data_IF_958526236694
#
_entry.id   IF_958526236694
#
_cell.length_a   1.000
_cell.length_b   1.000
_cell.length_c   1.000
_cell.angle_alpha   90.00
_cell.angle_beta   90.00
_cell.angle_gamma   90.00
#
_symmetry.space_group_name_H-M   'P 1'
#
loop_
_entity.id
_entity.type
_entity.pdbx_description
1 polymer ?
#
# COMPACT_ATOMS: atom_id res chain seq x y z
N UNK A 1 26.04 36.85 4.62
CA UNK A 1 24.60 36.50 4.18
C UNK A 1 23.78 35.12 4.46
N UNK A 2 23.92 34.80 5.74
CA UNK A 2 23.07 33.30 5.08
C UNK A 2 21.91 33.64 5.97
N UNK A 3 21.08 32.62 5.12
CA UNK A 3 19.54 32.55 5.64
C UNK A 3 19.12 31.75 6.66
N UNK A 4 18.82 32.16 7.75
CA UNK A 4 18.49 31.70 9.41
C UNK A 4 17.09 31.64 9.34
N UNK A 5 16.12 30.70 8.67
CA UNK A 5 15.12 30.00 8.73
C UNK A 5 15.13 29.03 10.17
N UNK A 6 14.51 29.38 11.14
CA UNK A 6 13.96 28.59 12.23
C UNK A 6 12.86 27.71 11.90
N UNK A 7 12.78 26.60 11.93
CA UNK A 7 11.91 25.59 10.99
C UNK A 7 11.49 25.28 12.71
N UNK A 8 9.90 25.31 12.88
CA UNK A 8 9.38 25.13 14.16
C UNK A 8 8.75 23.74 13.45
N UNK A 9 9.49 22.62 14.26
CA UNK A 9 8.44 21.32 14.37
C UNK A 9 7.75 21.18 15.35
N UNK A 10 6.11 21.65 15.62
CA UNK A 10 5.42 21.48 16.90
C UNK A 10 5.15 19.79 16.38
N UNK A 11 5.81 18.90 17.33
CA UNK A 11 5.71 17.44 17.33
C UNK A 11 4.53 17.63 18.46
N UNK A 12 2.97 18.29 18.21
CA UNK A 12 2.01 18.03 19.01
C UNK A 12 1.32 16.87 19.12
N UNK A 13 1.81 16.19 20.29
CA UNK A 13 0.75 14.75 20.61
C UNK A 13 -0.41 15.97 21.09
N UNK A 14 -0.90 16.77 20.30
CA UNK A 14 -2.06 17.35 20.02
C UNK A 14 -2.53 16.05 18.79
N UNK A 15 -2.71 14.85 18.69
CA UNK A 15 -4.28 14.54 18.50
C UNK A 15 -4.92 16.53 17.60
N UNK A 16 -4.70 16.79 16.86
CA UNK A 16 -4.53 18.16 16.14
C UNK A 16 -6.09 18.57 16.34
N UNK A 17 -6.54 19.38 16.32
CA UNK A 17 -8.08 19.59 16.10
C UNK A 17 -8.03 19.28 14.55
N UNK A 18 -7.21 18.80 13.36
CA UNK A 18 -7.39 17.45 12.56
C UNK A 18 -7.28 16.24 12.94
N UNK A 19 -6.47 15.98 13.91
CA UNK A 19 -6.20 14.33 14.38
C UNK A 19 -6.84 14.30 15.80
N UNK A 20 -8.21 14.61 16.18
CA UNK A 20 -9.27 14.85 16.85
C UNK A 20 -9.60 13.72 17.31
N UNK A 21 -9.37 11.97 16.77
CA UNK A 21 -9.84 11.54 17.21
C UNK A 21 -9.67 9.74 17.15
N UNK A 22 -8.35 10.04 17.48
CA UNK A 22 -7.77 8.05 17.69
C UNK A 22 -8.31 7.76 19.17
N UNK A 23 -8.46 8.91 20.08
CA UNK A 23 -9.20 8.08 21.34
C UNK A 23 -11.19 8.02 21.00
N UNK A 24 -11.67 8.65 20.23
CA UNK A 24 -13.22 8.94 20.22
C UNK A 24 -13.44 7.49 20.10
N UNK A 25 -13.48 6.53 19.76
CA UNK A 25 -14.01 4.97 19.92
C UNK A 25 -13.88 4.16 21.11
N UNK A 26 -12.92 4.87 21.67
CA UNK A 26 -13.04 4.25 23.48
C UNK A 26 -13.75 5.30 24.58
N UNK A 27 -13.66 6.76 23.90
CA UNK A 27 -14.28 7.60 24.73
C UNK A 27 -15.86 7.48 23.96
N UNK A 28 -16.25 7.53 23.23
CA UNK A 28 -17.69 7.44 22.93
C UNK A 28 -18.39 6.46 23.80
N UNK A 29 -17.96 5.31 24.06
CA UNK A 29 -18.86 4.13 24.64
C UNK A 29 -18.63 4.74 26.81
N UNK A 30 -17.71 5.44 26.64
CA UNK A 30 -17.39 6.32 28.12
C UNK A 30 -18.24 7.44 28.03
N UNK A 31 -18.28 8.43 26.94
CA UNK A 31 -19.42 9.63 26.76
C UNK A 31 -20.39 9.21 27.91
N UNK A 32 -21.12 8.26 27.81
CA UNK A 32 -22.59 7.88 28.76
C UNK A 32 -22.19 7.96 29.66
N UNK A 33 -20.68 8.03 30.34
CA UNK A 33 -20.29 8.09 32.19
C UNK A 33 -19.70 9.11 32.21
N UNK A 34 -20.29 9.71 33.70
CA UNK A 34 -19.75 11.23 33.71
C UNK A 34 -18.12 11.03 34.38
N UNK A 35 -17.58 10.82 33.75
CA UNK A 35 -16.02 11.25 34.49
C UNK A 35 -15.16 12.50 33.95
N UNK A 36 -14.15 13.00 34.90
CA UNK A 36 -13.54 13.92 34.43
C UNK A 36 -12.94 13.80 33.19
N UNK A 37 -12.51 14.12 32.43
CA UNK A 37 -11.14 13.82 30.95
C UNK A 37 -10.04 15.12 31.92
N UNK A 38 -8.53 14.48 31.21
CA UNK A 38 -7.80 14.94 31.47
C UNK A 38 -7.05 15.41 30.07
N UNK A 39 -7.07 16.42 29.61
CA UNK A 39 -6.31 16.54 27.99
C UNK A 39 -4.81 16.80 28.89
N UNK A 40 -4.35 15.86 27.81
CA UNK A 40 -2.21 16.08 27.97
C UNK A 40 -1.58 16.43 26.78
N UNK A 41 -1.30 18.30 26.78
CA UNK A 41 -0.32 17.77 25.50
C UNK A 41 0.63 18.41 25.90
N UNK A 42 1.35 17.54 24.91
CA UNK A 42 3.10 17.28 24.64
C UNK A 42 3.70 17.89 23.69
N UNK A 43 4.75 18.85 24.03
CA UNK A 43 4.88 19.52 22.74
C UNK A 43 6.34 19.34 22.91
N UNK A 44 7.41 19.09 21.62
CA UNK A 44 8.52 18.84 21.82
C UNK A 44 9.38 20.30 21.04
N UNK A 45 10.17 20.68 21.69
CA UNK A 45 11.19 21.61 21.08
C UNK A 45 12.10 20.85 20.52
N UNK A 46 12.91 21.03 19.66
CA UNK A 46 13.93 20.56 18.49
C UNK A 46 14.26 22.31 17.87
N UNK A 47 15.97 22.20 18.79
CA UNK A 47 16.28 23.65 18.50
C UNK A 47 17.53 24.15 19.46
N UNK A 48 18.58 24.42 19.34
CA UNK A 48 19.20 25.43 20.33
C UNK A 48 18.91 26.55 20.80
N UNK A 49 18.51 26.12 22.36
CA UNK A 49 17.72 27.13 23.03
C UNK A 49 18.83 28.09 23.51
N UNK A 50 19.04 28.71 23.24
CA UNK A 50 19.72 29.83 24.01
C UNK A 50 19.01 30.40 25.54
N UNK A 51 19.66 30.17 26.04
CA UNK A 51 19.39 29.90 27.21
C UNK A 51 18.06 30.86 28.13
N UNK A 52 18.07 32.30 27.59
CA UNK A 52 17.11 33.45 27.87
C UNK A 52 15.79 33.19 27.03
N UNK A 53 15.70 32.48 25.95
CA UNK A 53 13.95 32.70 24.93
C UNK A 53 13.45 31.50 25.56
N UNK A 54 14.06 30.41 26.45
CA UNK A 54 12.93 29.22 26.93
C UNK A 54 11.51 29.40 27.47
N UNK A 55 11.78 30.64 28.56
CA UNK A 55 10.54 30.93 29.24
C UNK A 55 9.73 31.68 28.30
N UNK A 56 10.34 32.79 27.68
CA UNK A 56 9.19 33.36 26.80
C UNK A 56 8.82 32.51 25.45
N UNK A 57 9.33 31.68 25.14
CA UNK A 57 8.53 30.47 24.16
C UNK A 57 7.52 29.59 24.84
N UNK A 58 7.65 29.08 26.01
CA UNK A 58 6.93 28.39 27.08
C UNK A 58 5.47 29.14 27.57
N UNK A 59 5.41 30.78 27.83
CA UNK A 59 4.86 31.39 27.56
C UNK A 59 4.03 31.56 26.62
N UNK A 60 4.53 31.68 25.75
CA UNK A 60 3.85 32.26 24.07
C UNK A 60 2.90 30.57 23.50
N UNK A 61 3.50 29.59 24.17
CA UNK A 61 2.63 28.30 24.04
C UNK A 61 1.67 27.97 25.07
N UNK A 62 2.19 27.92 26.09
CA UNK A 62 1.07 28.24 26.99
C UNK A 62 -0.67 28.84 26.90
N UNK A 63 -0.23 30.02 26.28
CA UNK A 63 -1.13 31.16 26.30
C UNK A 63 -1.76 30.76 24.40
N UNK A 64 -0.87 30.11 23.62
CA UNK A 64 -1.76 29.33 22.28
C UNK A 64 -2.46 28.65 22.79
N UNK A 65 -2.15 27.61 23.49
CA UNK A 65 -3.01 25.98 23.98
C UNK A 65 -4.13 26.76 24.76
N UNK A 66 -4.15 27.74 25.52
CA UNK A 66 -5.45 28.32 26.78
C UNK A 66 -6.56 28.63 25.43
N UNK A 67 -6.08 29.45 24.30
CA UNK A 67 -6.73 30.19 23.06
C UNK A 67 -7.42 29.05 22.68
N UNK A 68 -6.87 27.92 21.93
CA UNK A 68 -6.98 26.94 21.16
C UNK A 68 -8.39 26.24 21.85
N UNK A 69 -7.76 25.45 23.57
CA UNK A 69 -8.72 25.01 24.57
C UNK A 69 -10.32 26.04 24.73
N UNK A 70 -10.35 27.29 24.47
CA UNK A 70 -11.41 27.87 24.80
C UNK A 70 -12.05 28.19 24.03
N UNK A 71 -11.98 27.79 22.33
CA UNK A 71 -12.39 27.52 20.89
C UNK A 71 -12.92 26.63 20.90
N UNK A 72 -12.22 25.26 21.46
CA UNK A 72 -13.00 24.30 21.07
C UNK A 72 -13.87 24.03 22.11
N UNK A 73 -13.49 24.21 23.50
CA UNK A 73 -14.95 24.41 24.40
C UNK A 73 -15.80 24.64 23.78
N UNK A 74 -15.85 25.56 23.18
CA UNK A 74 -17.06 27.02 22.61
C UNK A 74 -18.03 25.78 21.20
N UNK A 75 -17.16 25.29 20.32
CA UNK A 75 -17.36 24.47 18.95
C UNK A 75 -18.16 23.74 19.45
N UNK A 76 -19.44 23.33 18.85
CA UNK A 76 -20.41 22.28 18.72
C UNK A 76 -19.76 21.14 18.78
N UNK A 77 -20.01 20.07 19.07
CA UNK A 77 -19.71 18.96 19.00
C UNK A 77 -20.24 17.80 18.16
N UNK A 78 -21.62 18.38 17.50
CA UNK A 78 -22.01 18.01 16.17
C UNK A 78 -20.92 18.12 15.15
N UNK A 79 -20.95 19.80 15.08
CA UNK A 79 -20.48 19.95 13.98
C UNK A 79 -18.40 19.69 14.06
N UNK A 80 -18.11 19.88 15.02
CA UNK A 80 -16.35 19.02 15.06
C UNK A 80 -16.56 17.34 14.75
N UNK A 81 -17.37 16.88 15.18
CA UNK A 81 -17.82 15.01 14.77
C UNK A 81 -17.50 15.24 13.22
N UNK A 82 -18.85 15.86 12.52
CA UNK A 82 -19.48 16.15 11.02
C UNK A 82 -17.87 16.60 10.20
N UNK A 83 -17.35 16.95 10.57
CA UNK A 83 -15.90 17.62 9.85
C UNK A 83 -15.09 16.68 9.64
N UNK A 84 -14.84 16.00 10.91
CA UNK A 84 -13.71 14.80 11.36
C UNK A 84 -14.27 13.64 10.26
N UNK A 85 -15.58 12.97 10.05
CA UNK A 85 -16.18 12.41 9.63
C UNK A 85 -15.50 12.51 8.27
N UNK A 86 -15.83 14.10 7.63
CA UNK A 86 -15.81 14.11 6.21
C UNK A 86 -13.95 14.46 5.56
N UNK A 87 -13.48 14.88 6.98
CA UNK A 87 -11.88 14.48 6.35
C UNK A 87 -11.30 12.97 6.46
N UNK A 88 -12.02 12.24 7.33
CA UNK A 88 -11.40 10.85 6.72
C UNK A 88 -12.10 10.09 5.80
N UNK A 89 -13.63 10.81 5.36
CA UNK A 89 -14.03 10.00 4.09
C UNK A 89 -13.21 10.68 2.45
N UNK A 90 -12.47 12.12 3.04
CA UNK A 90 -11.51 12.32 1.94
C UNK A 90 -10.40 11.75 2.07
N UNK A 91 -9.75 11.56 2.90
CA UNK A 91 -8.38 11.01 2.91
C UNK A 91 -8.44 9.71 2.53
N UNK A 92 -9.68 8.88 2.94
CA UNK A 92 -9.67 7.56 1.87
C UNK A 92 -10.41 7.47 0.74
N UNK A 93 -10.46 8.55 -0.10
CA UNK A 93 -10.71 8.25 -1.26
C UNK A 93 -9.24 7.53 -2.21
N UNK A 94 -8.23 8.20 -1.40
CA UNK A 94 -7.07 7.03 -1.17
C UNK A 94 -7.08 5.77 -0.72
N UNK A 95 -6.31 4.67 -0.89
CA UNK A 95 -6.42 3.23 -0.66
C UNK A 95 -6.06 2.03 -0.52
N UNK A 96 -5.58 1.52 -0.20
CA UNK A 96 -5.19 -0.38 -0.57
C UNK A 96 -6.94 -0.94 -0.07
N UNK A 97 -7.02 -2.06 -0.63
CA UNK A 97 -8.18 -2.49 -0.59
C UNK A 97 -7.40 -4.02 -0.78
N UNK A 98 -7.45 -5.14 -0.03
CA UNK A 98 -7.40 -6.19 -0.61
C UNK A 98 -8.33 -7.36 -0.73
N UNK A 99 -8.78 -8.08 -1.91
CA UNK A 99 -9.58 -9.44 -2.03
C UNK A 99 -9.67 -10.44 -2.23
N UNK A 100 -8.52 -11.00 -2.80
CA UNK A 100 -8.33 -12.42 -2.61
C UNK A 100 -6.96 -12.29 -2.19
N UNK A 101 -6.73 -13.35 -1.19
CA UNK A 101 -5.21 -13.55 -0.65
C UNK A 101 -4.68 -15.13 -1.11
N UNK A 102 -3.95 -15.13 -1.78
CA UNK A 102 -3.38 -16.71 -1.63
C UNK A 102 -2.08 -16.88 -1.56
N UNK A 103 -0.74 -16.12 -1.01
CA UNK A 103 0.29 -16.35 -0.33
C UNK A 103 -0.35 -15.87 1.80
N UNK A 104 0.69 -16.47 2.17
CA UNK A 104 0.99 -16.10 3.54
C UNK A 104 1.61 -14.96 4.13
N UNK A 105 2.29 -14.15 3.14
CA UNK A 105 3.40 -13.28 3.28
C UNK A 105 2.37 -11.72 3.21
N UNK A 106 0.96 -12.54 2.14
CA UNK A 106 0.56 -10.62 1.90
C UNK A 106 -0.72 -10.58 2.86
N UNK A 107 -0.53 -8.92 3.23
CA UNK A 107 -1.33 -8.68 5.03
C UNK A 107 -2.80 -8.97 4.40
N UNK A 108 -3.65 -9.03 5.30
CA UNK A 108 -4.94 -9.10 5.65
C UNK A 108 -5.48 -7.56 5.06
N UNK A 109 -6.58 -7.61 4.31
CA UNK A 109 -7.51 -6.25 4.81
C UNK A 109 -7.55 -5.59 5.93
N UNK A 110 -7.80 -6.46 7.07
CA UNK A 110 -7.52 -5.75 8.52
C UNK A 110 -6.31 -5.40 8.66
N UNK A 111 -5.15 -5.95 8.92
CA UNK A 111 -4.26 -5.76 8.79
C UNK A 111 -3.73 -4.38 8.20
N UNK A 112 -4.40 -4.13 6.85
CA UNK A 112 -3.96 -2.83 5.99
C UNK A 112 -4.81 -1.98 6.79
N UNK A 113 -6.07 -1.78 6.89
CA UNK A 113 -6.68 -0.97 7.21
C UNK A 113 -6.37 -0.48 8.89
N UNK A 114 -5.88 -1.09 9.30
CA UNK A 114 -5.03 -0.84 11.03
C UNK A 114 -4.08 0.08 10.70
N UNK A 115 -3.38 -0.60 10.23
CA UNK A 115 -1.71 -0.18 9.88
C UNK A 115 -2.14 1.60 9.10
N UNK A 116 -3.02 1.64 8.07
CA UNK A 116 -3.47 2.60 7.81
C UNK A 116 -3.72 3.89 8.68
N UNK A 117 -4.80 3.64 9.34
CA UNK A 117 -5.53 4.02 10.19
C UNK A 117 -4.21 4.96 11.52
N UNK A 118 -3.93 3.61 11.81
CA UNK A 118 -2.11 4.23 13.09
C UNK A 118 -1.49 5.54 12.50
N UNK A 119 -1.20 4.97 11.04
CA UNK A 119 0.24 5.72 10.81
C UNK A 119 -0.41 6.83 9.83
N UNK A 120 -1.87 7.02 10.18
CA UNK A 120 -2.69 8.63 9.23
C UNK A 120 -2.77 9.41 10.80
N UNK A 121 -3.43 8.30 11.46
CA UNK A 121 -4.06 8.88 13.06
C UNK A 121 -2.71 9.46 13.70
N UNK A 122 -1.80 9.42 13.36
CA UNK A 122 -0.27 10.10 14.31
C UNK A 122 0.69 10.71 13.10
N UNK A 123 0.19 11.12 11.95
CA UNK A 123 0.53 12.07 11.23
C UNK A 123 -0.19 13.21 11.27
N UNK A 124 0.31 14.42 10.73
CA UNK A 124 0.15 15.95 10.60
C UNK A 124 -0.57 16.13 9.77
N UNK A 125 -1.50 16.53 9.64
CA UNK A 125 -2.51 17.13 8.19
C UNK A 125 -2.80 18.64 7.62
N UNK A 126 -1.41 19.13 7.18
CA UNK A 126 -2.10 20.37 7.05
C UNK A 126 -2.51 21.05 6.27
N UNK A 127 -3.34 20.24 4.79
CA UNK A 127 -3.75 20.37 4.13
C UNK A 127 -5.37 20.74 4.69
N UNK A 128 -5.28 20.42 5.82
CA UNK A 128 -7.11 20.77 6.95
C UNK A 128 -6.76 21.87 7.60
N UNK A 129 -5.73 22.61 8.17
CA UNK A 129 -5.19 23.69 8.46
C UNK A 129 -5.89 24.60 7.68
N UNK A 130 -7.31 25.07 8.72
CA UNK A 130 -7.72 26.77 8.25
C UNK A 130 -6.92 27.98 7.77
N UNK A 131 -5.63 28.14 8.81
CA UNK A 131 -4.51 29.22 8.87
C UNK A 131 -3.71 28.69 7.69
N UNK A 132 -3.91 27.91 6.83
CA UNK A 132 -3.00 28.11 5.41
C UNK A 132 -3.34 29.07 4.67
N UNK A 133 -2.10 29.37 3.85
CA UNK A 133 -2.06 30.46 2.79
C UNK A 133 -2.68 29.55 1.50
N UNK A 134 -3.68 29.87 0.58
CA UNK A 134 -4.06 29.52 -0.91
C UNK A 134 -2.66 29.21 -1.68
N UNK A 135 -1.69 29.64 -1.29
CA UNK A 135 -0.54 29.20 -2.05
C UNK A 135 0.28 28.34 -1.15
N UNK A 136 0.33 27.91 -0.07
CA UNK A 136 0.78 27.18 0.69
C UNK A 136 -0.30 25.78 0.20
N UNK A 137 -1.39 25.81 0.26
CA UNK A 137 -2.86 24.62 0.07
C UNK A 137 -2.04 24.22 -1.21
N UNK A 138 -1.86 24.74 -2.20
CA UNK A 138 -1.71 24.84 -3.88
C UNK A 138 -0.46 23.86 -4.10
N UNK A 139 0.76 24.50 -3.24
CA UNK A 139 1.83 23.71 -2.73
C UNK A 139 2.18 22.40 -2.59
N UNK A 140 1.21 22.38 -1.72
CA UNK A 140 0.67 20.66 -1.02
C UNK A 140 0.10 20.12 -1.89
N UNK A 141 -0.94 20.39 -2.17
CA UNK A 141 -1.66 19.56 -3.45
C UNK A 141 -0.67 18.93 -4.45
N UNK A 142 0.27 20.19 -5.13
CA UNK A 142 0.97 19.84 -6.33
C UNK A 142 1.80 19.17 -5.58
N UNK A 143 2.35 18.80 -4.66
CA UNK A 143 2.92 18.16 -4.30
C UNK A 143 2.51 16.76 -4.10
N UNK A 144 1.42 16.15 -4.01
CA UNK A 144 0.62 15.04 -4.14
C UNK A 144 0.95 14.41 -5.59
N UNK A 145 0.39 15.39 -6.48
CA UNK A 145 1.00 14.78 -8.44
C UNK A 145 1.59 14.36 -8.36
N UNK A 146 2.86 15.33 -8.32
CA UNK A 146 4.33 14.87 -8.86
C UNK A 146 5.19 15.02 -7.61
N UNK A 147 5.44 14.08 -7.66
CA UNK A 147 6.74 13.59 -6.59
C UNK A 147 7.75 12.54 -7.41
N UNK A 148 8.49 13.52 -8.13
CA UNK A 148 9.25 13.00 -8.72
C UNK A 148 10.07 11.91 -8.28
N UNK A 149 10.53 10.56 -8.92
CA UNK A 149 11.19 9.57 -8.31
C UNK A 149 10.52 8.80 -7.07
N UNK A 150 9.49 9.37 -6.11
CA UNK A 150 9.02 9.01 -5.10
C UNK A 150 8.68 7.10 -5.20
N UNK A 151 9.24 6.53 -4.20
CA UNK A 151 9.00 5.27 -4.23
C UNK A 151 10.52 4.40 -5.30
N UNK A 152 11.34 4.58 -5.59
CA UNK A 152 12.18 3.87 -5.63
C UNK A 152 12.88 2.60 -5.20
N UNK A 153 12.13 1.20 -5.41
CA UNK A 153 12.12 -0.13 -4.87
C UNK A 153 11.01 -1.04 -5.14
N UNK A 154 11.33 -2.05 -4.55
CA UNK A 154 10.18 -3.38 -4.71
C UNK A 154 8.86 -2.90 -3.83
N UNK A 155 8.29 -3.58 -4.13
CA UNK A 155 6.67 -3.54 -3.19
C UNK A 155 6.93 -3.36 -1.40
N UNK A 156 6.12 -2.87 -0.94
CA UNK A 156 6.32 -3.06 0.23
C UNK A 156 5.22 -3.93 0.76
N UNK A 157 3.96 -4.48 -0.20
CA UNK A 157 3.17 -5.50 0.22
C UNK A 157 3.55 -7.08 1.01
N UNK A 158 4.73 -7.37 0.77
CA UNK A 158 5.53 -8.39 1.40
C UNK A 158 6.10 -8.03 2.78
N UNK A 159 6.12 -6.69 3.19
CA UNK A 159 7.12 -6.40 3.95
C UNK A 159 6.34 -6.11 5.01
N UNK A 160 6.56 -7.37 6.09
CA UNK A 160 6.25 -8.00 7.07
C UNK A 160 6.30 -6.38 8.28
N UNK A 161 7.32 -6.31 8.15
CA UNK A 161 7.73 -5.29 9.39
C UNK A 161 7.03 -3.88 9.00
N UNK A 162 6.53 -3.65 7.97
CA UNK A 162 5.59 -2.15 7.58
C UNK A 162 3.71 -2.30 7.95
N UNK A 163 3.70 -4.02 7.53
CA UNK A 163 2.46 -4.77 7.66
C UNK A 163 1.94 -5.31 8.93
N UNK A 164 2.86 -5.16 10.44
CA UNK A 164 2.51 -6.27 11.25
C UNK A 164 0.94 -6.20 11.64
N UNK A 165 0.94 -7.65 11.74
CA UNK A 165 -0.87 -8.26 12.36
C UNK A 165 -0.72 -8.07 13.47
N UNK A 166 -0.51 -7.71 14.30
CA UNK A 166 -0.60 -6.82 15.63
C UNK A 166 -0.34 -5.78 16.52
N UNK A 167 -0.59 -4.76 16.75
CA UNK A 167 0.08 -3.54 17.35
C UNK A 167 -0.83 -3.34 18.92
N UNK A 168 0.02 -3.57 19.91
CA UNK A 168 -0.44 -3.47 21.48
C UNK A 168 -0.40 -2.42 22.54
N UNK A 169 0.41 -1.96 21.87
CA UNK A 169 0.97 -0.35 22.24
C UNK A 169 1.02 0.89 21.60
N UNK A 170 1.09 2.36 23.02
CA UNK A 170 1.21 3.04 21.87
C UNK A 170 3.07 3.34 21.44
N UNK A 171 4.22 2.82 21.96
CA UNK A 171 5.60 2.55 21.34
C UNK A 171 5.68 2.03 20.65
N UNK A 172 5.13 1.12 20.16
CA UNK A 172 5.16 -0.02 18.74
C UNK A 172 4.67 1.02 17.78
N UNK A 173 3.33 1.59 17.74
CA UNK A 173 2.64 2.48 16.95
C UNK A 173 3.46 3.58 16.88
N UNK A 174 4.08 4.01 17.35
CA UNK A 174 5.29 5.21 17.05
C UNK A 174 6.60 4.50 16.62
N UNK A 175 6.62 3.53 16.82
CA UNK A 175 8.19 3.19 15.97
C UNK A 175 7.71 2.41 15.19
N UNK A 176 6.26 2.12 14.67
CA UNK A 176 5.72 1.97 13.40
C UNK A 176 5.68 3.28 12.03
N UNK A 177 5.16 3.99 12.85
CA UNK A 177 5.63 5.52 12.40
C UNK A 177 7.04 5.62 12.01
N UNK A 178 7.79 6.06 12.42
CA UNK A 178 9.25 6.51 12.58
C UNK A 178 9.71 5.18 11.53
N UNK A 179 9.40 3.90 11.46
CA UNK A 179 10.07 2.91 10.23
C UNK A 179 9.59 3.45 8.92
N UNK A 180 8.11 3.67 9.02
CA UNK A 180 7.15 4.28 7.53
C UNK A 180 7.86 5.66 6.82
N UNK A 181 7.88 6.89 8.06
CA UNK A 181 9.19 7.67 7.74
C UNK A 181 10.45 7.43 7.03
N UNK A 182 11.11 6.63 7.66
CA UNK A 182 12.71 6.11 7.15
C UNK A 182 12.26 5.65 5.92
N UNK A 183 11.56 4.67 5.75
CA UNK A 183 11.37 3.96 4.57
C UNK A 183 11.35 5.06 3.79
N UNK A 184 10.24 5.88 3.91
CA UNK A 184 9.63 6.79 2.27
C UNK A 184 10.69 8.05 2.28
N UNK A 185 11.88 8.25 3.57
CA UNK A 185 12.64 9.15 3.17
C UNK A 185 14.01 8.44 2.60
N UNK A 186 14.19 7.15 2.71
CA UNK A 186 15.01 6.72 2.26
C UNK A 186 14.97 5.91 0.70
N UNK A 187 13.74 6.30 0.31
CA UNK A 187 12.54 5.72 -0.97
C UNK A 187 12.68 7.25 -2.17
N UNK A 188 13.21 7.85 -2.16
CA UNK A 188 12.75 9.68 -2.43
C UNK A 188 11.94 10.21 -2.28
N UNK A 189 10.75 9.24 -0.98
CA UNK A 189 9.77 10.43 -1.17
C UNK A 189 9.34 11.14 0.11
N UNK A 190 10.08 11.82 0.38
CA UNK A 190 10.39 12.99 1.12
C UNK A 190 9.57 14.18 0.95
N UNK A 191 9.04 14.73 -0.13
CA UNK A 191 8.32 15.60 -0.66
C UNK A 191 6.26 15.37 -0.09
N UNK A 192 6.03 14.16 -0.16
CA UNK A 192 5.37 13.36 0.19
C UNK A 192 4.98 13.25 1.69
N UNK A 193 6.11 12.65 2.46
CA UNK A 193 6.22 12.79 3.80
C UNK A 193 5.90 14.04 4.49
N UNK A 194 6.55 15.37 3.91
CA UNK A 194 6.66 16.55 4.36
C UNK A 194 4.81 17.23 4.46
N UNK A 195 4.20 16.63 3.31
CA UNK A 195 2.66 16.81 2.97
C UNK A 195 1.69 16.13 3.77
N UNK A 196 2.36 15.26 4.71
CA UNK A 196 1.30 14.87 5.72
C UNK A 196 0.35 13.54 5.40
N UNK A 197 -0.47 13.14 6.58
CA UNK A 197 -1.57 12.27 6.20
C UNK A 197 -1.71 12.00 4.66
N UNK A 198 -1.82 13.04 3.69
CA UNK A 198 -2.15 12.61 2.06
C UNK A 198 -1.10 12.00 2.33
N UNK A 199 -0.01 12.95 1.83
CA UNK A 199 1.19 11.94 1.04
C UNK A 199 1.51 10.84 1.67
N UNK A 200 1.42 10.78 3.04
CA UNK A 200 1.63 9.26 3.65
C UNK A 200 0.81 8.00 3.37
N UNK A 201 -0.93 8.60 2.65
CA UNK A 201 -2.00 8.14 2.20
C UNK A 201 -1.23 7.11 1.07
N UNK A 202 -0.77 8.76 -0.17
CA UNK A 202 -0.36 8.35 -1.43
C UNK A 202 1.00 7.35 -1.42
N UNK A 203 1.97 7.40 -0.73
CA UNK A 203 2.73 7.25 -0.57
C UNK A 203 3.13 5.52 -0.21
N UNK A 204 2.26 5.25 0.57
CA UNK A 204 1.97 4.08 1.13
C UNK A 204 1.03 3.40 -0.13
N UNK A 205 -0.04 3.66 -0.90
CA UNK A 205 -0.33 3.52 -1.71
C UNK A 205 0.53 3.21 -2.91
N UNK A 206 0.93 3.96 -3.02
CA UNK A 206 2.46 3.63 -4.40
C UNK A 206 2.95 2.51 -3.63
N UNK A 207 4.01 2.17 -2.43
CA UNK A 207 4.86 1.34 -2.04
C UNK A 207 3.99 0.22 -2.03
N UNK A 208 2.74 0.10 -1.93
CA UNK A 208 2.19 -1.45 -1.53
C UNK A 208 2.02 -2.48 -3.03
N UNK A 209 1.96 -1.39 -4.09
CA UNK A 209 1.55 -1.98 -5.33
C UNK A 209 3.13 -2.04 -5.89
N UNK A 210 3.78 -1.37 -5.69
CA UNK A 210 5.12 -1.06 -6.67
C UNK A 210 5.51 -0.28 -7.46
N UNK A 211 4.56 0.44 -7.46
CA UNK A 211 4.49 1.71 -8.41
C UNK A 211 5.61 3.28 -7.88
N UNK A 212 5.95 3.48 -9.00
CA UNK A 212 6.82 4.81 -9.17
C UNK A 212 6.22 5.91 -9.68
N UNK A 213 6.51 7.33 -9.15
CA UNK A 213 6.88 8.39 -10.51
C UNK A 213 8.15 8.34 -11.00
N UNK A 214 7.91 8.51 -11.99
CA UNK A 214 9.19 9.23 -13.12
C UNK A 214 8.77 10.45 -13.14
N UNK A 215 9.52 11.39 -13.38
CA UNK A 215 9.60 12.91 -14.18
C UNK A 215 8.31 12.95 -15.26
N UNK A 216 8.28 11.99 -16.60
CA UNK A 216 7.04 11.93 -16.89
C UNK A 216 6.02 10.78 -17.17
N UNK A 217 6.16 9.71 -16.35
CA UNK A 217 5.01 8.79 -15.78
C UNK A 217 4.80 8.31 -15.06
N UNK A 218 3.84 7.38 -14.64
CA UNK A 218 3.18 6.08 -13.66
C UNK A 218 3.76 5.35 -14.13
N UNK A 219 4.56 4.53 -13.24
CA UNK A 219 4.59 3.01 -13.52
C UNK A 219 4.54 2.04 -12.29
N UNK A 220 3.92 1.09 -13.10
CA UNK A 220 3.79 -0.10 -11.92
C UNK A 220 4.77 -1.27 -12.48
N UNK A 221 5.63 -1.21 -11.36
CA UNK A 221 6.40 -2.00 -11.19
C UNK A 221 6.51 -3.42 -10.09
N UNK A 222 5.49 -4.10 -10.35
CA UNK A 222 4.69 -5.46 -9.05
C UNK A 222 6.17 -6.29 -9.58
N UNK A 223 6.23 -7.49 -8.69
CA UNK A 223 7.41 -8.74 -9.25
C UNK A 223 5.52 -9.55 -9.79
N UNK A 224 5.99 -9.89 -11.04
CA UNK A 224 4.80 -10.98 -11.29
C UNK A 224 4.35 -12.03 -10.55
N UNK A 225 5.72 -12.46 -9.98
CA UNK A 225 5.31 -13.71 -9.14
C UNK A 225 4.26 -12.88 -7.65
N UNK A 226 3.84 -11.49 -7.71
CA UNK A 226 2.85 -12.01 -6.76
C UNK A 226 1.19 -11.33 -7.04
N UNK A 227 1.03 -11.33 -8.36
CA UNK A 227 -0.15 -11.04 -9.28
C UNK A 227 -1.02 -12.05 -9.00
N UNK A 228 -0.97 -13.42 -8.14
CA UNK A 228 -1.84 -14.66 -8.09
C UNK A 228 -2.52 -14.29 -6.93
N UNK A 229 -2.13 -12.76 -6.04
CA UNK A 229 -3.33 -12.09 -5.24
C UNK A 229 -3.93 -11.32 -6.16
N UNK A 230 -5.41 -10.85 -5.35
CA UNK A 230 -6.23 -9.91 -5.95
C UNK A 230 -6.40 -8.42 -5.45
N UNK A 231 -6.08 -7.28 -5.46
CA UNK A 231 -6.28 -6.18 -4.81
C UNK A 231 -6.59 -4.83 -5.50
N UNK A 232 -6.45 -3.79 -4.50
CA UNK A 232 -7.18 -2.64 -5.76
C UNK A 232 -6.33 -1.57 -4.92
N UNK A 233 -5.63 -1.03 -5.86
CA UNK A 233 -5.00 1.03 -5.32
C UNK A 233 -5.94 1.58 -5.66
N UNK A 234 -6.80 2.59 -4.78
CA UNK A 234 -8.01 3.40 -5.18
C UNK A 234 -6.97 4.93 -4.93
N UNK A 235 -7.42 5.87 -5.97
CA UNK A 235 -6.96 7.33 -5.51
C UNK A 235 -5.51 7.73 -5.50
N UNK A 236 -5.60 6.84 -6.57
CA UNK A 236 -4.04 7.50 -6.49
C UNK A 236 -3.76 8.70 -7.56
N UNK A 237 -3.19 10.05 -7.04
CA UNK A 237 -2.91 11.70 -7.23
C UNK A 237 -2.15 11.54 -8.51
N UNK A 238 -2.06 11.63 -10.17
CA UNK A 238 -1.29 12.08 -10.75
C UNK A 238 -1.93 13.05 -11.69
N UNK A 239 -1.05 14.28 -11.54
CA UNK A 239 -1.29 15.34 -12.39
C UNK A 239 -2.10 16.08 -11.98
N UNK A 240 -3.52 15.72 -12.13
CA UNK A 240 -5.32 16.54 -11.38
C UNK A 240 -6.10 15.33 -11.22
N UNK A 241 -5.76 14.31 -11.82
CA UNK A 241 -6.83 13.22 -11.76
C UNK A 241 -6.49 12.11 -10.89
N UNK A 242 -7.59 11.11 -10.14
CA UNK A 242 -7.42 10.34 -9.04
C UNK A 242 -7.29 8.89 -9.94
N UNK A 243 -6.28 7.91 -10.32
CA UNK A 243 -6.41 6.70 -10.52
C UNK A 243 -6.59 5.39 -10.10
N UNK A 244 -7.62 4.82 -9.82
CA UNK A 244 -7.59 3.53 -9.74
C UNK A 244 -7.28 2.38 -10.17
N UNK A 245 -5.93 1.33 -9.72
CA UNK A 245 -5.32 0.03 -10.36
C UNK A 245 -5.85 -0.50 -9.42
N UNK A 246 -6.58 -1.92 -10.30
CA UNK A 246 -6.86 -2.91 -9.70
C UNK A 246 -5.68 -4.07 -10.36
N UNK A 247 -5.33 -5.20 -9.48
CA UNK A 247 -4.84 -6.60 -9.74
C UNK A 247 -6.19 -7.16 -9.62
N UNK A 248 -6.54 -7.94 -10.23
CA UNK A 248 -7.83 -8.70 -10.31
C UNK A 248 -7.75 -10.07 -11.43
N UNK A 249 -8.21 -11.37 -11.27
CA UNK A 249 -8.07 -12.41 -11.91
C UNK A 249 -9.47 -13.22 -12.45
N UNK A 250 -9.08 -13.36 -13.52
CA UNK A 250 -10.08 -13.81 -14.45
C UNK A 250 -10.63 -15.27 -13.48
N UNK A 251 -11.89 -15.93 -14.56
CA UNK A 251 -12.48 -17.33 -14.24
C UNK A 251 -11.60 -17.84 -14.02
N UNK A 252 -10.27 -18.16 -14.87
CA UNK A 252 -9.21 -18.91 -15.08
C UNK A 252 -8.17 -18.91 -14.51
N UNK A 253 -7.91 -18.15 -13.48
CA UNK A 253 -7.12 -17.64 -12.21
C UNK A 253 -5.77 -16.75 -13.00
N UNK A 254 -5.83 -15.98 -14.49
CA UNK A 254 -4.97 -15.65 -14.46
C UNK A 254 -5.22 -14.33 -14.68
N UNK A 255 -3.97 -13.27 -14.53
CA UNK A 255 -4.23 -11.84 -13.73
C UNK A 255 -4.29 -10.97 -14.68
N UNK A 256 -5.17 -9.53 -14.68
CA UNK A 256 -5.08 -8.67 -15.26
C UNK A 256 -5.08 -7.54 -14.85
N UNK A 257 -4.85 -6.47 -15.59
CA UNK A 257 -4.89 -4.82 -14.65
C UNK A 257 -6.27 -4.46 -15.15
N UNK A 258 -6.33 -3.18 -14.12
CA UNK A 258 -8.00 -2.76 -14.38
C UNK A 258 -7.76 -1.46 -13.61
N UNK A 259 -7.63 -0.22 -14.56
CA UNK A 259 -7.48 1.01 -14.38
C UNK A 259 -8.58 1.94 -15.07
N UNK A 260 -9.11 2.55 -14.18
CA UNK A 260 -10.62 3.58 -14.38
C UNK A 260 -9.73 5.00 -13.53
N UNK A 261 -10.22 5.90 -13.90
CA UNK A 261 -10.06 7.31 -14.03
C UNK A 261 -10.90 8.04 -13.52
N UNK A 262 -11.17 8.29 -12.10
CA UNK A 262 -11.74 9.29 -11.78
C UNK A 262 -11.23 11.21 -12.45
N UNK A 263 -12.17 11.74 -12.99
CA UNK A 263 -12.00 12.97 -13.23
C UNK A 263 -12.20 13.85 -12.28
N UNK A 264 -11.20 15.08 -12.40
CA UNK A 264 -11.24 15.99 -11.59
C UNK A 264 -11.77 17.70 -12.29
N UNK A 265 -12.25 18.85 -11.81
CA UNK A 265 -12.72 19.55 -12.47
C UNK A 265 -12.33 19.99 -13.74
N UNK A 266 -10.54 19.96 -14.54
CA UNK A 266 -10.63 19.81 -15.33
C UNK A 266 -9.71 18.61 -15.75
N UNK A 267 -9.97 17.74 -16.31
CA UNK A 267 -10.05 16.27 -16.64
C UNK A 267 -8.51 16.99 -17.98
N UNK A 268 -7.48 15.95 -17.63
CA UNK A 268 -6.27 15.84 -18.37
C UNK A 268 -6.28 14.76 -19.11
N UNK A 269 -6.17 14.37 -20.70
CA UNK A 269 -5.93 12.96 -21.23
C UNK A 269 -5.01 12.41 -20.75
N UNK A 270 -5.31 11.11 -20.28
CA UNK A 270 -4.28 10.34 -19.98
C UNK A 270 -4.16 9.01 -20.69
N UNK A 271 -2.89 8.48 -21.21
CA UNK A 271 -2.66 7.27 -21.85
C UNK A 271 -1.79 6.51 -20.97
N UNK A 272 -2.15 5.35 -21.56
CA UNK A 272 -1.56 3.90 -20.59
C UNK A 272 -1.23 3.17 -22.04
N UNK A 273 -0.12 2.30 -21.65
CA UNK A 273 0.66 1.45 -22.63
C UNK A 273 0.88 -0.11 -21.32
N UNK A 274 0.31 -1.28 -21.87
CA UNK A 274 1.17 -2.51 -21.50
C UNK A 274 2.85 -2.66 -21.20
N UNK A 275 3.11 -3.51 -20.61
CA UNK A 275 4.76 -3.55 -20.40
C UNK A 275 5.35 -3.94 -21.62
N UNK A 276 6.74 -3.15 -21.75
CA UNK A 276 7.55 -2.29 -23.41
C UNK A 276 7.13 -1.62 -24.26
N UNK A 277 5.47 -1.45 -23.77
CA UNK A 277 4.89 -0.37 -24.93
C UNK A 277 4.95 -0.42 -26.04
N UNK A 278 4.18 -1.80 -26.34
CA UNK A 278 4.95 -2.32 -28.03
C UNK A 278 3.45 -1.91 -28.81
N UNK A 279 2.37 -2.15 -28.43
CA UNK A 279 1.07 -2.06 -28.98
C UNK A 279 0.70 -0.10 -28.44
N UNK A 280 -0.18 0.46 -29.22
CA UNK A 280 -0.13 1.77 -29.35
C UNK A 280 -0.74 2.37 -28.26
N UNK A 281 -0.30 2.90 -27.26
CA UNK A 281 -0.90 3.46 -26.07
C UNK A 281 -2.14 4.07 -26.44
N UNK A 282 -3.10 3.13 -25.17
CA UNK A 282 -4.64 3.51 -25.24
C UNK A 282 -5.33 5.25 -24.55
N UNK A 283 -6.06 5.72 -24.70
CA UNK A 283 -6.68 6.95 -23.77
C UNK A 283 -7.29 6.49 -22.56
N UNK A 284 -7.18 6.73 -21.35
CA UNK A 284 -7.72 6.37 -20.57
C UNK A 284 -8.94 7.25 -20.32
N UNK A 285 -10.28 7.01 -20.74
CA UNK A 285 -11.52 7.61 -20.57
C UNK A 285 -12.05 7.53 -18.88
N UNK A 286 -12.72 7.76 -18.78
CA UNK A 286 -13.58 8.02 -17.44
C UNK A 286 -15.20 7.08 -17.68
N UNK A 287 -14.72 5.77 -18.25
CA UNK A 287 -15.65 4.67 -18.56
C UNK A 287 -16.11 4.42 -17.29
N UNK A 288 -17.21 3.54 -16.76
CA UNK A 288 -18.17 2.67 -16.23
C UNK A 288 -17.25 1.71 -16.09
N UNK A 289 -16.92 1.16 -17.29
CA UNK A 289 -16.54 -0.18 -16.77
C UNK A 289 -14.38 -0.01 -16.91
N UNK A 290 -13.91 1.02 -16.78
CA UNK A 290 -12.61 1.14 -16.82
C UNK A 290 -11.73 0.68 -18.12
N UNK A 291 -10.58 0.75 -17.58
CA UNK A 291 -9.85 0.13 -18.79
C UNK A 291 -8.98 -0.91 -18.57
N UNK A 292 -9.02 -2.39 -19.14
CA UNK A 292 -8.19 -3.78 -18.83
C UNK A 292 -7.09 -3.84 -19.51
N UNK A 293 -6.37 -4.43 -18.96
CA UNK A 293 -5.30 -4.95 -19.97
C UNK A 293 -4.11 -5.91 -19.25
N UNK A 294 -4.20 -7.10 -20.06
CA UNK A 294 -3.29 -8.33 -19.81
C UNK A 294 -2.01 -8.27 -19.23
N UNK A 295 -1.86 -8.69 -18.07
CA UNK A 295 -0.03 -8.59 -17.78
C UNK A 295 0.58 -9.48 -18.25
N UNK A 296 1.70 -8.46 -19.04
CA UNK A 296 2.40 -8.83 -20.05
C UNK A 296 3.96 -8.91 -18.93
N UNK A 297 4.67 -9.88 -19.45
CA UNK A 297 6.15 -9.96 -18.73
C UNK A 297 7.69 -9.83 -19.27
N UNK A 298 8.37 -8.55 -19.66
CA UNK A 298 9.34 -8.42 -20.44
C UNK A 298 10.45 -9.37 -20.41
N UNK A 299 11.68 -9.28 -20.76
CA UNK A 299 13.08 -9.84 -20.51
C UNK A 299 14.01 -9.03 -21.11
N UNK A 300 14.97 -8.27 -20.17
CA UNK A 300 14.29 -8.43 -18.67
C UNK A 300 13.75 -7.35 -18.17
N UNK A 301 13.08 -7.80 -17.04
CA UNK A 301 11.63 -7.16 -16.70
C UNK A 301 11.84 -5.54 -16.55
N UNK A 302 10.94 -5.49 -17.24
CA UNK A 302 10.50 -3.51 -17.12
C UNK A 302 8.97 -3.63 -16.03
N UNK A 303 8.34 -2.55 -15.69
CA UNK A 303 7.19 -2.18 -15.32
C UNK A 303 6.38 -2.78 -16.09
N UNK A 304 5.12 -2.87 -15.54
CA UNK A 304 4.38 -3.66 -16.19
C UNK A 304 2.77 -3.11 -16.74
N UNK A 305 2.72 -2.04 -16.07
CA UNK A 305 1.93 -0.41 -16.44
C UNK A 305 2.65 0.35 -16.78
N UNK A 306 2.63 1.33 -17.77
CA UNK A 306 3.10 3.01 -17.76
C UNK A 306 1.90 3.80 -17.87
N UNK A 307 1.13 5.01 -17.18
CA UNK A 307 0.62 5.75 -17.34
C UNK A 307 1.14 7.28 -17.37
N UNK A 308 0.57 7.89 -18.50
CA UNK A 308 1.35 9.38 -18.39
C UNK A 308 0.34 10.37 -19.18
N UNK A 309 0.48 11.95 -19.14
CA UNK A 309 -0.43 12.78 -19.62
C UNK A 309 0.04 13.13 -21.13
N UNK A 310 1.20 12.38 -21.25
CA UNK A 310 2.15 12.42 -22.50
C UNK A 310 2.17 11.89 -23.97
N UNK A 311 1.72 11.27 -24.51
CA UNK A 311 1.56 10.47 -25.74
C UNK A 311 2.54 10.04 -26.40
N UNK A 312 3.41 10.92 -26.54
CA UNK A 312 4.65 11.00 -27.29
C UNK A 312 5.54 10.42 -26.34
N UNK A 313 5.74 10.79 -25.55
CA UNK A 313 6.61 9.92 -24.30
C UNK A 313 6.74 8.91 -24.38
N UNK A 314 5.63 7.92 -24.08
CA UNK A 314 4.67 6.69 -24.11
C UNK A 314 5.54 5.68 -25.65
N UNK A 315 5.27 6.59 -26.54
CA UNK A 315 5.53 6.16 -27.73
C UNK A 315 7.35 6.25 -28.22
N UNK A 316 7.90 6.74 -27.74
CA UNK A 316 9.32 6.88 -27.70
C UNK A 316 9.56 6.12 -26.22
N UNK A 317 9.37 5.83 -25.07
CA UNK A 317 9.33 4.35 -24.49
C UNK A 317 9.75 3.39 -25.36
N UNK A 318 8.96 2.98 -26.14
CA UNK A 318 8.96 1.41 -27.28
C UNK A 318 10.78 1.55 -27.71
N UNK A 319 10.89 3.10 -28.30
CA UNK A 319 12.45 2.82 -29.03
C UNK A 319 13.71 2.88 -28.06
N UNK A 320 13.21 3.06 -26.54
CA UNK A 320 14.68 3.29 -26.10
C UNK A 320 14.47 1.67 -24.79
N UNK A 321 13.59 1.14 -24.93
CA UNK A 321 13.13 -0.26 -24.25
C UNK A 321 14.10 -1.30 -25.01
N UNK A 322 15.05 -1.73 -24.65
CA UNK A 322 16.14 -2.69 -24.65
C UNK A 322 15.37 -4.14 -24.15
N UNK A 323 14.39 -4.56 -24.62
CA UNK A 323 13.26 -6.07 -24.58
C UNK A 323 14.20 -6.93 -25.16
N UNK A 324 14.30 -7.71 -25.05
CA UNK A 324 14.50 -9.42 -25.42
C UNK A 324 13.19 -10.11 -26.31
N UNK A 325 12.44 -10.42 -25.06
CA UNK A 325 10.94 -11.08 -25.17
C UNK A 325 10.32 -10.04 -24.01
N UNK A 326 8.84 -10.70 -25.03
CA UNK A 326 7.47 -10.60 -24.10
C UNK A 326 6.53 -11.34 -24.07
N UNK A 327 6.41 -12.09 -23.14
CA UNK A 327 5.94 -13.40 -22.73
C UNK A 327 3.99 -13.34 -22.02
N UNK A 328 3.48 -13.74 -22.39
CA UNK A 328 2.27 -14.09 -20.99
C UNK A 328 2.93 -14.26 -20.36
N UNK A 329 2.13 -13.42 -18.55
CA UNK A 329 2.56 -13.71 -17.31
C UNK A 329 2.41 -15.47 -17.14
N UNK A 330 1.78 -16.35 -17.39
CA UNK A 330 1.47 -17.53 -17.73
C UNK A 330 2.79 -18.07 -18.28
N UNK A 331 3.06 -17.91 -19.24
CA UNK A 331 4.14 -18.14 -20.10
C UNK A 331 5.27 -17.88 -19.57
N UNK A 332 5.75 -16.60 -18.87
CA UNK A 332 6.98 -16.46 -17.76
C UNK A 332 6.88 -17.57 -16.39
N UNK A 333 5.45 -17.54 -15.74
CA UNK A 333 5.45 -18.37 -14.60
C UNK A 333 6.06 -19.79 -15.06
N UNK A 334 5.93 -20.05 -15.99
CA UNK A 334 5.99 -21.79 -16.49
C UNK A 334 7.25 -21.73 -17.05
N UNK A 335 8.07 -20.96 -17.28
CA UNK A 335 9.62 -21.00 -17.69
C UNK A 335 10.30 -20.78 -16.12
N UNK A 336 9.74 -19.78 -15.42
CA UNK A 336 10.53 -19.76 -13.94
C UNK A 336 10.45 -20.91 -12.91
N UNK A 337 8.81 -21.78 -13.16
CA UNK A 337 9.04 -22.63 -12.26
C UNK A 337 8.65 -23.86 -13.18
N UNK A 338 9.97 -24.48 -13.98
CA UNK A 338 9.85 -25.56 -14.82
C UNK A 338 9.14 -26.81 -13.87
N UNK A 339 7.75 -27.30 -14.14
CA UNK A 339 7.34 -28.66 -13.16
C UNK A 339 8.84 -29.80 -13.25
N UNK A 340 8.45 -30.52 -12.08
CA UNK A 340 9.50 -31.44 -11.91
C UNK A 340 9.88 -32.26 -13.24
N UNK A 341 10.76 -32.51 -14.01
CA UNK A 341 11.41 -32.97 -15.17
C UNK A 341 10.32 -34.51 -15.19
N UNK A 342 10.52 -34.74 -16.28
CA UNK A 342 9.58 -36.01 -16.85
C UNK A 342 10.36 -37.27 -16.58
N UNK A 343 11.60 -37.57 -15.71
CA UNK A 343 12.12 -38.35 -15.29
C UNK A 343 12.05 -38.49 -13.68
N UNK A 344 11.87 -37.45 -13.11
CA UNK A 344 11.35 -37.53 -11.97
C UNK A 344 10.08 -38.22 -11.71
N UNK A 345 9.07 -38.42 -12.69
CA UNK A 345 7.44 -38.91 -12.11
C UNK A 345 7.64 -40.16 -13.17
N UNK A 346 8.85 -40.23 -13.76
CA UNK A 346 9.53 -41.98 -14.90
C UNK A 346 9.91 -42.61 -13.33
N UNK A 347 10.75 -42.15 -12.60
CA UNK A 347 11.38 -42.68 -11.66
C UNK A 347 10.05 -42.85 -10.13
N UNK A 348 9.41 -41.98 -9.97
CA UNK A 348 8.41 -42.31 -8.59
C UNK A 348 7.54 -43.06 -9.79
N UNK A 349 6.88 -43.51 -10.87
CA UNK A 349 6.16 -44.38 -11.18
C UNK A 349 6.59 -45.80 -11.27
N UNK A 350 7.85 -45.97 -11.45
CA UNK A 350 8.55 -47.44 -11.48
C UNK A 350 8.78 -47.97 -10.07
N UNK A 351 8.98 -47.16 -9.36
CA UNK A 351 9.22 -47.30 -7.81
C UNK A 351 7.61 -47.82 -7.34
N UNK A 352 7.06 -47.43 -7.34
CA UNK A 352 5.28 -47.35 -7.01
C UNK A 352 5.06 -48.71 -7.96
N UNK A 353 5.34 -49.24 -9.28
CA UNK A 353 4.69 -50.19 -9.95
C UNK A 353 6.08 -51.67 -9.56
N UNK A 354 7.34 -51.29 -8.97
CA UNK A 354 8.50 -52.23 -8.49
C UNK A 354 7.66 -52.72 -7.11
N UNK A 355 7.42 -51.61 -5.83
CA UNK A 355 7.01 -51.87 -4.64
C UNK A 355 5.61 -52.80 -5.14
N UNK A 356 4.79 -51.82 -5.84
CA UNK A 356 3.42 -53.21 -5.92
C UNK A 356 3.43 -54.92 -6.42
N UNK A 357 4.68 -54.86 -6.99
CA UNK A 357 5.23 -56.33 -8.03
C UNK A 357 5.79 -57.28 -6.51
N UNK A 358 6.22 -56.44 -5.75
CA UNK A 358 7.00 -56.99 -4.57
C UNK A 358 5.93 -57.55 -3.15
N UNK A 359 4.82 -56.23 -3.20
CA UNK A 359 3.62 -56.60 -2.25
C UNK A 359 2.78 -57.91 -2.96
N UNK A 360 2.49 -57.96 -4.26
CA UNK A 360 2.06 -58.45 -5.08
C UNK A 360 3.04 -60.32 -4.79
N UNK A 361 4.18 -60.53 -5.08
CA UNK A 361 4.82 -61.35 -4.41
C UNK A 361 4.63 -62.36 -3.46
N UNK A 362 5.10 -61.33 -2.04
CA UNK A 362 4.65 -61.45 -0.87
C UNK A 362 3.61 -61.96 -0.72
N UNK A 363 2.24 -61.41 -0.44
CA UNK A 363 1.02 -61.94 -0.42
C UNK A 363 0.91 -62.95 -1.28
N UNK A 364 1.14 -63.87 -2.73
CA UNK A 364 1.30 -64.71 -3.45
C UNK A 364 2.04 -65.68 -2.76
N UNK A 365 3.52 -65.23 -2.44
CA UNK A 365 3.86 -66.79 -1.84
C UNK A 365 3.63 -67.12 -0.13
N UNK A 366 2.85 -66.08 0.45
CA UNK A 366 2.18 -66.08 1.78
C UNK A 366 0.96 -67.38 1.34
N UNK A 367 0.19 -66.87 0.13
CA UNK A 367 -0.97 -67.67 -0.02
C UNK A 367 -1.17 -68.55 -0.76
N UNK A 368 0.24 -69.05 -1.55
CA UNK A 368 0.03 -69.81 -2.57
C UNK A 368 1.46 -70.34 -2.99
N UNK A 369 2.61 -70.23 -1.64
CA UNK A 369 4.11 -70.62 -1.48
C UNK A 369 3.88 -72.13 -1.28
N UNK A 370 5.29 -72.82 -1.33
CA UNK A 370 5.08 -74.23 -0.78
C UNK A 370 5.00 -74.71 0.77
N UNK A 371 4.73 -73.00 1.55
CA UNK A 371 4.48 -73.89 2.88
C UNK A 371 3.34 -73.13 3.79
N UNK A 372 2.13 -72.38 2.35
CA UNK A 372 0.68 -72.23 2.76
C UNK A 372 -0.08 -73.18 3.79
N UNK A 373 0.09 -73.06 5.22
CA UNK A 373 -0.64 -73.98 5.94
C UNK A 373 -2.25 -73.94 5.35
N UNK A 374 -3.08 -74.58 5.59
CA UNK A 374 -4.43 -74.92 5.72
C UNK A 374 -5.34 -74.37 6.89
N UNK A 375 -5.50 -73.07 6.99
CA UNK A 375 -6.00 -72.40 8.44
C UNK A 375 -7.86 -72.43 7.51
N UNK A 376 -8.51 -73.26 6.96
CA UNK A 376 -9.54 -74.22 7.24
C UNK A 376 -9.44 -75.42 7.74
N UNK A 377 -9.39 -75.49 8.88
CA UNK A 377 -10.32 -76.99 9.50
C UNK A 377 -11.50 -76.40 9.63
N UNK A 378 -12.96 -76.32 8.93
CA UNK A 378 -14.24 -76.13 9.42
C UNK A 378 -14.59 -77.75 10.14
N UNK A 379 -15.50 -77.77 11.34
CA UNK A 379 -16.38 -79.04 11.72
C UNK A 379 -16.94 -80.10 11.10
N UNK A 380 -16.22 -80.84 11.84
CA UNK A 380 -17.48 -81.95 12.34
C UNK A 380 -17.06 -81.96 13.72
#
# INVERSE_FOLDING_TARGET
MSDDRVRIHVEASVVSVSSSLVFFRNSVQKMCTSTPYSITMKTRIIGPTEGGKLDETLSKLREGVKREMVDVLRANVEELMQEHQQAWVDLFISGVEIRKITDAHTPSSRTVNNTLYYILSTSTAPLLDQSLTAEEHERLESSLNYADHCFSGHATMHAENLWPERLTNVAQILQLVNLWNLTFQKRGCKVLVAAGTHGMMQGMVLSFGGLQFTENHLQFQADPDVLHNSYSLRGIHYNKDLINLAVLQDAEGKPFLHVSVKPQEKPVKLYACEAGCMNEPVELTSELRGHTFPVMVTQPITPLLYISTDLTHLQDLRHTMHVKAILAHEDHMAKQYPGLPFLFWFSVASLITLFHLFLFKLIYNEYCGPGAKPLFRSKV
#
